data_IF_136586250972
#
_entry.id   IF_136586250972
#
_cell.length_a   1.000
_cell.length_b   1.000
_cell.length_c   1.000
_cell.angle_alpha   90.00
_cell.angle_beta   90.00
_cell.angle_gamma   90.00
#
_symmetry.space_group_name_H-M   'P 1'
#
loop_
_entity.id
_entity.type
_entity.pdbx_description
1 polymer ?
#
# COMPACT_ATOMS: atom_id res chain seq x y z
N UNK A 1 16.13 -21.18 -5.60
CA UNK A 1 15.90 -20.28 -6.43
C UNK A 1 14.34 -21.16 -7.01
N UNK A 2 13.57 -19.90 -6.11
CA UNK A 2 12.24 -20.43 -6.73
C UNK A 2 11.23 -19.34 -7.63
N UNK A 3 11.56 -20.16 -8.83
CA UNK A 3 10.65 -18.98 -9.64
C UNK A 3 8.77 -19.49 -9.28
N UNK A 4 8.54 -18.52 -8.25
CA UNK A 4 6.62 -18.41 -8.25
C UNK A 4 6.26 -18.03 -9.03
N UNK A 5 5.87 -18.38 -10.39
CA UNK A 5 4.95 -17.75 -11.35
C UNK A 5 4.11 -16.90 -10.75
N UNK A 6 3.83 -15.92 -10.58
CA UNK A 6 2.59 -15.57 -10.68
C UNK A 6 1.73 -15.84 -11.93
N UNK A 7 0.30 -16.66 -11.63
CA UNK A 7 -0.34 -16.77 -12.79
C UNK A 7 -1.36 -15.78 -13.50
N UNK A 8 -0.65 -15.29 -14.83
CA UNK A 8 -1.45 -14.06 -14.99
C UNK A 8 -2.99 -14.53 -15.49
N UNK A 9 -4.07 -14.04 -14.74
CA UNK A 9 -5.33 -13.94 -15.21
C UNK A 9 -5.51 -13.31 -16.29
N UNK A 10 -5.53 -13.88 -17.34
CA UNK A 10 -6.36 -12.92 -18.57
C UNK A 10 -7.79 -13.56 -18.96
N UNK A 11 -8.38 -12.65 -18.69
CA UNK A 11 -9.82 -12.74 -18.86
C UNK A 11 -10.25 -12.38 -20.74
N UNK A 12 -10.08 -13.03 -21.50
CA UNK A 12 -10.58 -12.69 -22.82
C UNK A 12 -11.99 -12.16 -22.78
N UNK A 13 -12.15 -10.90 -22.96
CA UNK A 13 -14.04 -10.37 -23.21
C UNK A 13 -13.20 -9.48 -24.47
N UNK A 14 -14.18 -9.43 -25.76
CA UNK A 14 -13.73 -9.10 -26.72
C UNK A 14 -13.73 -7.18 -26.74
N UNK A 15 -12.71 -7.01 -27.86
CA UNK A 15 -11.49 -5.74 -27.30
C UNK A 15 -12.30 -4.53 -27.66
N UNK A 16 -13.21 -4.15 -26.96
CA UNK A 16 -13.73 -2.40 -26.79
C UNK A 16 -13.31 -2.35 -25.35
N UNK A 17 -13.39 -2.92 -24.77
CA UNK A 17 -12.58 -2.04 -23.11
C UNK A 17 -11.55 -1.10 -22.67
N UNK A 18 -11.51 0.04 -22.26
CA UNK A 18 -10.51 0.15 -21.29
C UNK A 18 -9.77 -0.85 -20.59
N UNK A 19 -8.23 -0.45 -21.03
CA UNK A 19 -7.30 -1.49 -20.19
C UNK A 19 -6.49 -0.82 -19.08
N UNK A 20 -7.21 -1.46 -18.21
CA UNK A 20 -6.04 -1.21 -16.71
C UNK A 20 -4.92 -1.98 -16.02
N UNK A 21 -3.65 -1.47 -15.90
CA UNK A 21 -2.47 -2.44 -15.72
C UNK A 21 -2.98 -2.31 -13.71
N UNK A 22 -2.99 -3.03 -13.41
CA UNK A 22 -3.12 -3.00 -11.92
C UNK A 22 -1.50 -3.47 -11.29
N UNK A 23 -1.23 -2.73 -10.01
CA UNK A 23 0.29 -2.89 -9.62
C UNK A 23 0.41 -3.32 -8.14
N UNK A 24 0.30 -4.36 -7.47
CA UNK A 24 0.19 -5.04 -5.87
C UNK A 24 0.05 -6.41 -5.74
N UNK A 25 0.06 -6.45 -4.56
CA UNK A 25 0.18 -8.27 -3.87
C UNK A 25 -1.43 -8.31 -4.51
N UNK A 26 -1.20 -10.05 -4.95
CA UNK A 26 -2.18 -10.73 -5.14
C UNK A 26 -3.17 -10.88 -4.61
N UNK A 27 -3.01 -10.50 -2.92
CA UNK A 27 -4.56 -10.65 -2.46
C UNK A 27 -5.46 -9.48 -2.58
N UNK A 28 -4.82 -8.57 -2.80
CA UNK A 28 -5.39 -7.35 -3.11
C UNK A 28 -6.28 -6.85 -4.91
N UNK A 29 -5.41 -7.55 -5.82
CA UNK A 29 -5.67 -7.55 -6.74
C UNK A 29 -6.59 -8.78 -7.11
N UNK A 30 -7.30 -9.74 -6.09
CA UNK A 30 -8.46 -10.58 -6.15
C UNK A 30 -9.76 -9.68 -5.76
N UNK A 31 -9.76 -8.91 -4.48
CA UNK A 31 -10.56 -8.17 -4.27
C UNK A 31 -11.10 -7.02 -5.51
N UNK A 32 -10.10 -6.64 -6.22
CA UNK A 32 -10.28 -5.46 -7.45
C UNK A 32 -10.63 -5.97 -8.40
N UNK A 33 -10.50 -7.13 -9.29
CA UNK A 33 -11.29 -7.69 -9.91
C UNK A 33 -12.35 -8.03 -9.89
N UNK A 34 -12.97 -8.89 -8.42
CA UNK A 34 -14.20 -8.67 -7.59
C UNK A 34 -15.25 -7.59 -8.13
N UNK A 35 -14.85 -7.10 -7.64
CA UNK A 35 -15.31 -5.25 -7.49
C UNK A 35 -15.28 -4.48 -9.25
N UNK A 36 -14.47 -4.80 -10.01
CA UNK A 36 -14.58 -4.47 -11.19
C UNK A 36 -15.54 -5.16 -12.40
N UNK A 37 -15.20 -6.57 -12.23
CA UNK A 37 -15.87 -7.75 -12.95
C UNK A 37 -17.72 -7.21 -12.39
N UNK A 38 -17.82 -6.49 -11.69
CA UNK A 38 -19.39 -6.61 -10.73
C UNK A 38 -20.08 -4.85 -11.60
N UNK A 39 -19.11 -4.25 -10.79
CA UNK A 39 -19.41 -2.72 -11.08
C UNK A 39 -19.05 -1.79 -12.19
N UNK A 40 -18.01 -2.58 -13.32
CA UNK A 40 -17.25 -1.90 -14.43
C UNK A 40 -16.64 -3.17 -15.30
N UNK A 41 -18.22 -3.85 -16.12
CA UNK A 41 -17.61 -4.84 -16.79
C UNK A 41 -16.88 -4.34 -18.16
N UNK A 42 -17.06 -3.50 -18.51
CA UNK A 42 -16.44 -2.60 -19.66
C UNK A 42 -14.97 -2.60 -19.15
N UNK A 43 -14.42 -2.32 -18.08
CA UNK A 43 -12.78 -2.60 -18.05
C UNK A 43 -12.48 -3.77 -17.94
N UNK A 44 -10.75 -3.80 -18.48
CA UNK A 44 -10.18 -5.03 -18.48
C UNK A 44 -9.18 -5.00 -17.56
N UNK A 45 -8.73 -5.41 -16.79
CA UNK A 45 -8.02 -5.55 -15.75
C UNK A 45 -6.44 -6.70 -16.28
N UNK A 46 -5.43 -6.17 -16.43
CA UNK A 46 -4.41 -7.14 -16.49
C UNK A 46 -3.47 -6.67 -15.18
N UNK A 47 -3.04 -7.81 -14.56
CA UNK A 47 -2.55 -7.87 -13.26
C UNK A 47 -0.94 -8.09 -13.39
N UNK A 48 -0.16 -7.52 -12.58
CA UNK A 48 0.91 -7.74 -12.23
C UNK A 48 1.43 -8.16 -10.78
N UNK A 49 1.46 -9.02 -10.39
CA UNK A 49 2.51 -8.59 -8.70
C UNK A 49 3.14 -8.85 -8.29
N UNK A 50 3.36 -7.42 -6.99
CA UNK A 50 4.39 -6.66 -6.72
C UNK A 50 4.21 -7.53 -5.04
N UNK A 51 5.22 -8.40 -5.08
CA UNK A 51 5.23 -8.94 -3.32
C UNK A 51 6.13 -7.16 -2.58
N UNK A 52 6.54 -7.05 -3.06
CA UNK A 52 7.39 -5.71 -2.92
C UNK A 52 7.38 -4.30 -3.67
N UNK A 53 7.46 -3.71 -2.78
CA UNK A 53 6.99 -1.70 -3.33
C UNK A 53 8.42 -1.40 -4.24
N UNK A 54 9.66 -2.48 -4.31
CA UNK A 54 10.71 -1.98 -5.13
C UNK A 54 10.73 -2.50 -6.45
N UNK A 55 9.55 -3.47 -6.74
CA UNK A 55 9.34 -4.19 -7.85
C UNK A 55 8.26 -3.40 -8.37
N UNK A 56 7.70 -2.49 -8.08
CA UNK A 56 6.60 -1.93 -8.59
C UNK A 56 7.14 -0.81 -9.92
N UNK A 57 8.62 -0.35 -9.81
CA UNK A 57 8.89 0.80 -10.97
C UNK A 57 9.29 -0.43 -12.14
N UNK A 58 10.05 -1.48 -11.76
CA UNK A 58 9.85 -2.57 -13.25
C UNK A 58 8.87 -2.93 -13.81
N UNK A 59 7.73 -3.12 -13.15
CA UNK A 59 6.75 -3.54 -13.43
C UNK A 59 6.03 -2.41 -14.59
N UNK A 60 6.24 -1.35 -13.67
CA UNK A 60 5.29 -0.22 -14.70
C UNK A 60 6.11 0.35 -15.67
N UNK A 61 7.42 -0.08 -16.07
CA UNK A 61 8.01 0.27 -17.06
C UNK A 61 8.08 -0.69 -18.29
N UNK A 62 7.47 -1.94 -17.87
CA UNK A 62 6.95 -3.01 -18.40
C UNK A 62 5.87 -2.77 -19.33
N UNK A 63 4.58 -2.01 -18.32
CA UNK A 63 3.70 -1.94 -18.93
C UNK A 63 3.46 -0.70 -19.85
N UNK A 64 4.48 0.38 -19.67
CA UNK A 64 4.53 1.39 -20.04
C UNK A 64 5.55 1.01 -21.69
N UNK A 65 6.17 0.33 -21.50
CA UNK A 65 6.91 -0.67 -23.03
C UNK A 65 6.39 -1.06 -24.02
N UNK A 66 5.40 -1.80 -23.07
CA UNK A 66 4.32 -3.05 -24.18
C UNK A 66 3.18 -2.25 -24.14
N UNK A 67 2.74 -1.37 -23.82
CA UNK A 67 1.27 -0.27 -24.58
C UNK A 67 0.45 -1.03 -24.24
N UNK A 68 0.64 -2.21 -23.45
CA UNK A 68 -0.51 -3.03 -23.16
C UNK A 68 -1.88 -2.44 -22.56
N UNK A 69 -1.52 -1.67 -21.83
CA UNK A 69 -2.90 -1.12 -20.86
C UNK A 69 -3.02 0.29 -21.20
N UNK A 70 -3.58 1.35 -20.90
CA UNK A 70 -4.12 2.70 -20.97
C UNK A 70 -3.94 3.41 -19.74
N UNK A 71 -3.87 3.10 -18.40
CA UNK A 71 -3.39 3.33 -17.63
C UNK A 71 -3.10 2.52 -16.35
N UNK A 72 -2.31 3.10 -15.22
CA UNK A 72 -1.89 2.17 -14.21
C UNK A 72 -2.37 2.63 -12.95
N UNK A 73 -3.17 1.42 -12.12
CA UNK A 73 -3.38 1.67 -10.84
C UNK A 73 -2.57 1.00 -9.48
N UNK A 74 -2.05 1.49 -9.21
CA UNK A 74 -1.24 0.94 -7.88
C UNK A 74 -2.60 0.73 -6.85
N UNK A 75 -2.28 -0.78 -6.15
CA UNK A 75 -2.77 -0.75 -5.05
C UNK A 75 -2.76 -0.11 -3.52
N UNK A 76 -1.51 0.85 -3.50
CA UNK A 76 -0.97 1.61 -2.40
C UNK A 76 -0.18 3.07 -2.97
N UNK A 77 -0.18 3.62 -2.40
CA UNK A 77 0.78 5.21 -2.14
C UNK A 77 1.91 4.79 -2.57
N UNK A 78 2.76 3.67 -1.40
CA UNK A 78 4.09 3.21 -1.39
C UNK A 78 4.65 2.86 -2.82
N UNK A 79 3.60 1.71 -3.58
CA UNK A 79 4.34 1.62 -4.70
C UNK A 79 4.13 2.55 -5.60
N UNK A 80 3.13 3.07 -5.84
CA UNK A 80 3.06 3.89 -6.20
C UNK A 80 4.56 5.10 -6.40
N UNK A 81 3.96 5.72 -5.06
CA UNK A 81 5.19 6.70 -4.86
C UNK A 81 7.35 6.16 -4.72
N UNK A 82 7.05 5.23 -4.88
CA UNK A 82 8.09 4.57 -5.22
C UNK A 82 8.49 4.42 -7.02
N UNK A 83 7.57 3.86 -7.60
CA UNK A 83 8.21 3.89 -8.78
C UNK A 83 8.05 5.38 -9.44
N UNK A 84 6.96 6.44 -8.96
CA UNK A 84 7.48 7.91 -9.62
C UNK A 84 8.30 8.60 -9.44
N UNK A 85 9.31 8.24 -8.54
CA UNK A 85 10.32 8.62 -8.04
C UNK A 85 11.46 8.31 -9.32
N UNK A 86 11.04 7.10 -10.13
CA UNK A 86 12.02 6.17 -10.84
C UNK A 86 11.79 6.49 -12.09
N UNK A 87 10.62 6.69 -12.17
CA UNK A 87 9.86 6.95 -13.43
C UNK A 87 8.75 7.68 -13.91
N UNK A 88 9.23 8.18 -15.19
CA UNK A 88 7.94 9.33 -15.76
C UNK A 88 7.13 8.48 -16.51
N UNK A 89 5.91 8.44 -16.34
CA UNK A 89 4.64 8.31 -16.47
C UNK A 89 4.48 8.93 -17.90
N UNK A 90 4.21 8.03 -18.84
CA UNK A 90 3.93 7.89 -19.92
C UNK A 90 2.51 7.63 -20.90
N UNK A 91 1.69 6.80 -19.41
CA UNK A 91 0.31 6.53 -19.55
C UNK A 91 -0.19 7.62 -18.46
N UNK A 92 -1.59 7.47 -18.17
CA UNK A 92 -2.38 7.91 -16.61
C UNK A 92 -1.72 7.25 -15.50
N UNK A 93 -1.25 7.30 -13.88
CA UNK A 93 -0.58 6.59 -13.15
C UNK A 93 -1.72 7.26 -12.00
N UNK A 94 -2.39 6.05 -11.29
CA UNK A 94 -3.01 6.49 -10.33
C UNK A 94 -2.91 5.69 -9.04
N UNK A 95 -3.32 5.59 -7.86
CA UNK A 95 -3.39 4.74 -6.36
C UNK A 95 -4.40 4.66 -5.93
N UNK A 96 -4.50 3.26 -5.30
CA UNK A 96 -5.92 3.45 -3.79
C UNK A 96 -5.54 4.10 -2.91
N UNK A 97 -6.28 4.91 -2.21
CA UNK A 97 -5.85 5.72 -1.05
C UNK A 97 -5.87 4.49 -0.10
N UNK A 98 -5.39 4.35 0.93
CA UNK A 98 -6.02 3.97 2.27
C UNK A 98 -7.29 4.33 2.88
N UNK A 99 -7.82 3.48 3.25
CA UNK A 99 -9.31 4.17 3.91
C UNK A 99 -9.24 4.16 5.23
N UNK A 100 -9.53 5.39 5.36
CA UNK A 100 -9.63 6.32 7.02
C UNK A 100 -10.23 5.36 7.88
N UNK A 101 -11.23 4.60 7.45
CA UNK A 101 -11.83 3.74 8.00
C UNK A 101 -10.78 2.32 9.01
N UNK A 102 -9.36 2.14 7.56
CA UNK A 102 -9.15 1.05 8.12
C UNK A 102 -8.22 0.88 9.19
N UNK A 103 -7.39 2.66 9.09
CA UNK A 103 -6.57 3.22 10.36
C UNK A 103 -7.56 2.99 11.51
N UNK A 104 -8.69 3.64 11.55
CA UNK A 104 -9.42 4.10 12.41
C UNK A 104 -9.67 2.14 13.22
N UNK A 105 -10.31 1.38 12.29
CA UNK A 105 -10.57 -0.12 13.17
C UNK A 105 -8.85 -0.81 13.42
N UNK A 106 -8.05 -0.43 12.70
CA UNK A 106 -6.90 -0.85 13.50
C UNK A 106 -6.47 -0.34 15.00
N UNK A 107 -6.68 1.31 15.07
CA UNK A 107 -5.86 1.63 16.11
C UNK A 107 -6.98 0.87 16.92
N UNK A 108 -8.12 1.37 16.94
CA UNK A 108 -9.30 0.48 17.80
C UNK A 108 -8.82 -0.88 18.32
N UNK A 109 -8.83 -1.76 17.68
CA UNK A 109 -8.20 -2.93 17.64
C UNK A 109 -7.21 -2.89 18.81
N UNK A 110 -6.16 -2.47 18.25
CA UNK A 110 -5.35 -1.89 18.71
C UNK A 110 -5.35 -1.79 20.38
N UNK A 111 -6.56 -0.52 20.87
CA UNK A 111 -6.70 0.07 21.77
C UNK A 111 -7.45 -0.76 22.64
N UNK A 112 -8.13 -1.89 21.93
CA UNK A 112 -8.95 -3.10 23.05
C UNK A 112 -7.98 -4.13 22.87
N UNK A 113 -6.72 -4.34 22.11
CA UNK A 113 -5.89 -5.58 22.66
C UNK A 113 -5.21 -5.31 23.61
N UNK A 114 -4.48 -4.02 24.01
CA UNK A 114 -3.50 -3.01 24.72
C UNK A 114 -3.56 -2.10 25.70
N UNK A 115 -4.30 -2.10 25.57
CA UNK A 115 -4.69 -0.89 26.41
C UNK A 115 -3.87 0.27 26.73
N UNK A 116 -3.59 0.65 28.38
CA UNK A 116 -2.50 1.40 28.21
C UNK A 116 -1.17 0.66 28.00
N UNK A 117 -0.87 -0.28 27.63
CA UNK A 117 0.43 -0.85 27.06
C UNK A 117 0.58 -0.41 25.90
N UNK A 118 0.41 0.27 24.98
CA UNK A 118 0.49 0.56 23.62
C UNK A 118 1.35 1.83 23.95
N UNK A 119 2.49 1.68 23.16
CA UNK A 119 3.85 2.47 24.01
C UNK A 119 3.71 3.48 22.61
N UNK A 120 3.60 2.87 21.61
CA UNK A 120 4.03 3.12 20.22
C UNK A 120 3.18 2.82 19.45
N UNK A 121 3.01 3.70 17.62
CA UNK A 121 2.47 3.05 16.81
C UNK A 121 3.20 3.50 15.62
N UNK A 122 3.53 2.13 14.94
CA UNK A 122 4.15 2.85 13.21
C UNK A 122 3.23 2.96 12.44
N UNK A 123 3.16 4.11 11.85
CA UNK A 123 2.75 4.83 10.69
C UNK A 123 2.96 5.22 9.41
N UNK A 124 2.45 5.21 8.21
CA UNK A 124 3.14 5.64 6.95
C UNK A 124 2.86 7.16 6.46
N UNK A 125 1.88 7.00 5.99
CA UNK A 125 1.78 8.29 5.84
C UNK A 125 0.11 8.98 5.87
N UNK A 126 -0.16 9.45 7.16
CA UNK A 126 -1.03 9.69 7.95
C UNK A 126 -0.66 10.94 8.16
N UNK A 127 -1.90 11.93 8.41
CA UNK A 127 -1.87 13.19 8.94
C UNK A 127 -1.95 13.08 10.57
N UNK A 128 -0.71 13.69 11.45
CA UNK A 128 -0.34 13.19 12.53
C UNK A 128 -1.62 13.80 13.71
N UNK A 129 -2.03 15.01 13.36
CA UNK A 129 -3.36 15.72 13.97
C UNK A 129 -4.74 14.68 13.90
N UNK A 130 -4.59 13.96 12.80
CA UNK A 130 -5.87 13.00 12.79
C UNK A 130 -5.62 11.78 13.52
N UNK A 131 -4.41 10.91 13.46
CA UNK A 131 -4.01 10.08 14.12
C UNK A 131 -3.77 10.30 15.77
N UNK A 132 -3.57 11.82 16.24
CA UNK A 132 -3.30 11.95 17.58
C UNK A 132 -5.18 12.00 17.69
N UNK A 133 -5.69 12.60 17.69
CA UNK A 133 -7.07 12.84 17.84
C UNK A 133 -8.02 11.28 18.17
N UNK A 134 -7.87 10.79 17.26
CA UNK A 134 -8.35 9.13 16.98
C UNK A 134 -7.50 8.66 18.38
N UNK A 135 -5.89 8.37 18.55
CA UNK A 135 -5.58 7.90 19.68
C UNK A 135 -6.38 8.69 21.19
N UNK A 136 -6.40 9.62 21.06
CA UNK A 136 -7.16 10.70 22.20
C UNK A 136 -8.50 9.98 22.78
N UNK A 137 -9.20 10.25 21.40
CA UNK A 137 -10.74 9.34 21.45
C UNK A 137 -10.66 7.69 21.79
N UNK A 138 -9.38 7.11 21.58
CA UNK A 138 -9.62 5.52 21.97
C UNK A 138 -8.90 6.15 23.11
N UNK A 139 -8.40 6.84 24.15
CA UNK A 139 -7.98 6.47 25.35
C UNK A 139 -6.39 6.43 25.27
N UNK A 140 -5.57 6.83 24.33
CA UNK A 140 -4.47 6.40 23.98
C UNK A 140 -3.59 8.02 23.70
N UNK A 141 -3.80 8.66 24.02
CA UNK A 141 -2.89 10.04 24.01
C UNK A 141 -1.99 10.22 24.23
N UNK A 142 -1.23 9.16 25.12
CA UNK A 142 0.46 9.01 25.71
C UNK A 142 1.34 8.28 24.20
N UNK A 143 0.30 7.67 23.52
CA UNK A 143 0.64 6.89 22.60
C UNK A 143 1.60 7.69 21.42
N UNK A 144 3.04 7.27 21.44
CA UNK A 144 4.31 7.49 20.46
C UNK A 144 3.58 7.33 19.37
N UNK A 145 3.57 8.12 18.40
CA UNK A 145 3.91 8.28 16.58
C UNK A 145 5.16 8.41 16.19
N UNK A 146 5.64 6.53 15.72
CA UNK A 146 6.53 6.86 14.80
C UNK A 146 6.28 6.82 13.02
N UNK A 147 6.73 7.55 12.83
CA UNK A 147 6.82 7.84 10.73
C UNK A 147 7.72 6.54 10.67
N UNK A 148 7.19 5.77 9.77
CA UNK A 148 8.14 5.39 8.78
C UNK A 148 8.68 5.64 7.34
N UNK A 149 9.55 6.65 7.68
CA UNK A 149 9.75 7.12 6.02
C UNK A 149 9.82 6.08 5.11
N UNK A 150 9.35 6.13 3.99
CA UNK A 150 9.45 5.22 2.58
C UNK A 150 10.60 5.96 2.08
N UNK A 151 11.89 5.12 1.49
CA UNK A 151 12.68 5.39 1.05
C UNK A 151 14.00 5.52 1.49
N UNK A 152 14.92 6.41 1.44
CA UNK A 152 16.48 6.10 1.94
C UNK A 152 17.13 6.16 3.23
N UNK A 153 15.32 6.49 3.99
CA UNK A 153 15.51 6.41 5.84
C UNK A 153 14.97 5.58 6.37
N UNK A 154 14.94 4.41 5.32
CA UNK A 154 14.71 2.79 5.94
C UNK A 154 15.68 2.77 6.89
N UNK A 155 16.56 3.09 6.95
CA UNK A 155 17.89 2.42 8.28
C UNK A 155 17.15 3.38 9.38
N UNK A 156 17.05 4.82 9.47
CA UNK A 156 16.34 5.34 10.27
C UNK A 156 15.13 4.98 11.16
N UNK A 157 14.30 4.44 10.39
CA UNK A 157 12.84 3.26 10.77
C UNK A 157 13.95 2.65 12.23
N UNK A 158 14.01 1.57 11.63
CA UNK A 158 15.05 0.38 12.33
C UNK A 158 15.73 0.83 13.48
N UNK A 159 16.41 1.85 13.56
CA UNK A 159 17.68 2.72 14.50
C UNK A 159 16.01 3.40 15.48
N UNK A 160 15.06 4.13 14.89
CA UNK A 160 14.61 4.98 16.26
C UNK A 160 13.62 3.66 16.65
N UNK A 161 13.22 2.69 15.92
CA UNK A 161 12.67 1.52 16.70
C UNK A 161 13.15 0.96 17.71
N UNK A 162 14.72 0.58 17.40
CA UNK A 162 15.56 0.06 18.21
C UNK A 162 16.04 0.70 19.59
N UNK A 163 15.41 1.91 19.18
CA UNK A 163 16.12 2.87 20.54
C UNK A 163 14.76 3.02 21.03
N UNK A 164 13.61 3.31 20.64
CA UNK A 164 12.52 2.81 20.94
C UNK A 164 12.37 1.80 22.02
N UNK A 165 12.84 0.78 21.70
CA UNK A 165 12.50 -0.43 22.34
C UNK A 165 13.46 -0.40 23.93
N UNK A 166 14.68 -0.24 23.26
CA UNK A 166 15.94 -0.02 24.28
C UNK A 166 15.68 0.74 25.59
N UNK A 167 14.80 2.08 25.52
CA UNK A 167 14.37 2.99 26.05
C UNK A 167 13.17 2.47 27.16
N UNK A 168 12.27 1.52 26.87
CA UNK A 168 11.28 1.14 27.31
C UNK A 168 11.20 -0.03 27.90
N UNK A 169 12.47 -0.91 27.37
CA UNK A 169 13.07 -2.04 28.22
C UNK A 169 13.66 -2.43 28.84
N UNK A 170 14.46 -1.28 29.46
CA UNK A 170 15.64 -1.50 30.29
C UNK A 170 14.85 -0.64 32.21
N UNK A 171 13.79 -0.95 32.28
CA UNK A 171 13.54 -0.71 33.82
C UNK A 171 13.24 -2.16 34.17
#
# INVERSE_FOLDING_TARGET
MSEMFCEVFNTVKEETGVKIGIIGPQTTATVIQQVVEKEFPEIQLVFRCSEFYEESAAIAEVFQNEREVEGLLFTGPTNYAYARKRLVPTIPWNYLPHSRTSVYQALFEAAVMYHSDLKAISVDRYEEELLREVLSLAGLGETRILRAPFGEEEYDFERKLLEFHRDNYRQ
#
